data_IF_255528861554
#
_entry.id   IF_255528861554
#
_cell.length_a   1.000
_cell.length_b   1.000
_cell.length_c   1.000
_cell.angle_alpha   90.00
_cell.angle_beta   90.00
_cell.angle_gamma   90.00
#
_symmetry.space_group_name_H-M   'P 1'
#
loop_
_entity.id
_entity.type
_entity.pdbx_description
1 polymer ?
#
# COMPACT_ATOMS: atom_id res chain seq x y z
N UNK A 1 -10.92 35.01 10.48
CA UNK A 1 -10.32 34.06 10.97
C UNK A 1 -10.22 32.51 9.67
N UNK A 2 -8.99 32.39 9.04
CA UNK A 2 -9.21 31.41 8.71
C UNK A 2 -9.19 30.15 9.07
N UNK A 3 -9.75 29.42 7.67
CA UNK A 3 -9.88 27.96 8.20
C UNK A 3 -8.57 27.29 8.67
N UNK A 4 -8.38 26.58 9.46
CA UNK A 4 -7.51 25.96 10.04
C UNK A 4 -7.14 24.78 9.10
N UNK A 5 -5.66 25.12 8.67
CA UNK A 5 -4.72 24.06 7.81
C UNK A 5 -5.28 22.94 7.96
N UNK A 6 -4.92 22.51 8.94
CA UNK A 6 -5.91 20.67 9.24
C UNK A 6 -6.69 20.43 8.99
N UNK A 7 -7.98 21.54 9.11
CA UNK A 7 -9.32 21.17 8.76
C UNK A 7 -9.68 20.94 7.06
N UNK A 8 -8.82 21.86 6.32
CA UNK A 8 -9.03 22.26 4.83
C UNK A 8 -8.29 21.12 3.98
N UNK A 9 -6.93 20.01 4.85
CA UNK A 9 -6.53 19.23 4.86
C UNK A 9 -7.22 17.86 4.65
N UNK A 10 -8.29 17.48 5.61
CA UNK A 10 -9.41 16.74 6.36
C UNK A 10 -10.36 16.98 5.00
N UNK A 11 -10.31 18.22 4.58
CA UNK A 11 -12.14 18.24 3.36
C UNK A 11 -11.66 17.45 2.37
N UNK A 12 -10.37 17.77 2.07
CA UNK A 12 -9.84 18.33 0.25
C UNK A 12 -9.26 16.86 -0.17
N UNK A 13 -8.46 16.56 1.11
CA UNK A 13 -7.40 15.35 0.72
C UNK A 13 -7.56 14.37 1.59
N UNK A 14 -8.50 14.23 2.42
CA UNK A 14 -8.70 12.86 3.12
C UNK A 14 -10.17 12.10 2.21
N UNK A 15 -9.58 11.08 1.97
CA UNK A 15 -10.89 10.38 1.38
C UNK A 15 -11.15 9.02 2.30
N UNK A 16 -12.45 8.78 2.45
CA UNK A 16 -11.97 6.72 3.04
C UNK A 16 -11.96 6.35 2.39
N UNK A 17 -10.30 5.43 2.67
CA UNK A 17 -10.22 4.48 1.79
C UNK A 17 -10.98 3.07 2.36
N UNK A 18 -11.90 3.28 0.93
CA UNK A 18 -12.52 1.67 0.58
C UNK A 18 -12.29 1.11 -0.27
N UNK A 19 -11.00 0.19 -0.04
CA UNK A 19 -10.66 -0.67 -1.27
C UNK A 19 -12.01 -1.68 -1.67
N UNK A 20 -12.12 -1.59 -3.03
CA UNK A 20 -13.54 -2.82 -3.77
C UNK A 20 -12.99 -3.93 -3.75
N UNK A 21 -13.88 -4.68 -3.73
CA UNK A 21 -13.12 -6.27 -4.19
C UNK A 21 -12.37 -6.37 -5.50
N UNK A 22 -13.36 -5.54 -6.59
CA UNK A 22 -12.08 -5.28 -8.21
C UNK A 22 -10.44 -4.59 -7.94
N UNK A 23 -10.26 -4.16 -6.80
CA UNK A 23 -9.05 -2.96 -6.03
C UNK A 23 -8.26 -4.29 -6.12
N UNK A 24 -8.89 -5.18 -5.19
CA UNK A 24 -8.04 -6.57 -4.58
C UNK A 24 -7.78 -7.49 -5.88
N UNK A 25 -8.92 -8.13 -6.51
CA UNK A 25 -9.18 -8.64 -7.69
C UNK A 25 -7.87 -7.88 -8.59
N UNK A 26 -7.33 -6.34 -8.95
CA UNK A 26 -6.39 -6.22 -9.37
C UNK A 26 -5.12 -6.30 -9.37
N UNK A 27 -4.60 -6.06 -7.24
CA UNK A 27 -3.89 -6.11 -6.82
C UNK A 27 -3.27 -7.48 -6.99
N UNK A 28 -3.98 -8.40 -6.60
CA UNK A 28 -3.97 -9.89 -6.70
C UNK A 28 -2.74 -10.26 -7.64
N UNK A 29 -2.84 -9.75 -8.81
CA UNK A 29 -2.15 -10.06 -9.68
C UNK A 29 -0.56 -9.56 -9.97
N UNK A 30 -0.20 -8.69 -8.95
CA UNK A 30 1.27 -8.13 -8.50
C UNK A 30 1.35 -8.35 -7.22
N UNK A 31 0.85 -8.57 -6.54
CA UNK A 31 0.92 -9.28 -5.05
C UNK A 31 0.41 -10.12 -4.50
N UNK A 32 1.27 -10.99 -3.70
CA UNK A 32 1.19 -11.75 -2.60
C UNK A 32 1.20 -11.48 -1.46
N UNK A 33 0.74 -12.01 -0.66
CA UNK A 33 0.98 -12.27 0.97
C UNK A 33 1.34 -13.38 1.46
N UNK A 34 1.86 -13.72 2.49
CA UNK A 34 2.59 -14.66 3.41
C UNK A 34 1.85 -14.91 4.51
N UNK A 35 1.24 -15.72 5.53
CA UNK A 35 0.99 -15.96 6.75
C UNK A 35 0.86 -15.12 7.39
N UNK A 36 2.45 -14.57 7.39
CA UNK A 36 3.27 -13.69 8.25
C UNK A 36 3.20 -12.03 7.46
N UNK A 37 2.56 -11.87 6.80
CA UNK A 37 2.28 -10.67 6.24
C UNK A 37 3.42 -10.00 5.24
N UNK A 38 4.34 -10.81 4.99
CA UNK A 38 5.72 -10.78 3.80
C UNK A 38 4.95 -10.66 2.59
N UNK A 39 5.26 -9.37 1.65
CA UNK A 39 4.86 -9.12 0.58
C UNK A 39 5.62 -9.92 -0.20
N UNK A 40 4.97 -10.55 -1.13
CA UNK A 40 5.79 -11.02 -2.41
C UNK A 40 5.12 -10.18 -3.58
N UNK A 41 5.97 -9.44 -4.59
CA UNK A 41 5.95 -9.02 -5.73
C UNK A 41 5.73 -10.11 -7.21
N UNK A 42 4.73 -10.51 -7.68
CA UNK A 42 4.69 -11.29 -8.70
C UNK A 42 5.04 -10.99 -10.35
N UNK A 43 5.41 -9.34 -9.82
CA UNK A 43 5.84 -8.75 -11.43
C UNK A 43 7.11 -8.87 -11.71
N UNK A 44 7.09 -9.13 -13.10
CA UNK A 44 8.45 -9.21 -14.20
C UNK A 44 9.32 -8.13 -13.62
N UNK A 45 10.54 -7.79 -12.85
CA UNK A 45 11.66 -7.02 -12.53
C UNK A 45 12.12 -6.67 -13.69
N UNK A 46 12.23 -6.89 -15.04
CA UNK A 46 12.52 -6.39 -16.20
C UNK A 46 11.92 -5.40 -16.53
N UNK A 47 10.70 -5.22 -16.35
CA UNK A 47 9.53 -4.72 -16.93
C UNK A 47 9.26 -3.62 -16.03
N UNK A 48 9.74 -3.76 -14.93
CA UNK A 48 9.44 -2.46 -13.78
C UNK A 48 10.64 -1.76 -13.45
N UNK A 49 10.38 -0.40 -12.96
CA UNK A 49 11.46 0.38 -12.19
C UNK A 49 11.57 -0.07 -11.11
N UNK A 50 12.63 0.17 -10.05
CA UNK A 50 12.78 0.37 -8.66
C UNK A 50 11.74 0.86 -7.82
N UNK A 51 11.58 2.28 -8.39
CA UNK A 51 10.65 2.92 -8.16
C UNK A 51 8.91 2.26 -8.10
N UNK A 52 8.66 1.66 -9.34
CA UNK A 52 7.27 1.08 -9.28
C UNK A 52 7.53 -0.25 -8.29
N UNK A 53 8.76 -0.71 -8.01
CA UNK A 53 8.72 -1.64 -6.86
C UNK A 53 8.05 -1.68 -5.74
N UNK A 54 9.10 -0.27 -5.58
CA UNK A 54 8.79 0.17 -3.99
C UNK A 54 7.73 0.52 -3.47
N UNK A 55 6.38 1.53 -4.69
CA UNK A 55 5.58 1.39 -4.80
C UNK A 55 4.07 0.75 -4.37
N UNK A 56 4.55 -0.70 -5.33
CA UNK A 56 3.63 -2.29 -5.26
C UNK A 56 4.40 -2.65 -3.76
N UNK A 57 5.22 -2.72 -3.44
CA UNK A 57 5.98 -2.82 -1.76
C UNK A 57 4.72 -2.52 -0.71
N UNK A 58 4.84 -1.20 -1.11
CA UNK A 58 4.20 -0.23 0.00
C UNK A 58 2.63 -0.61 -0.15
N UNK A 59 2.18 -0.73 -1.05
CA UNK A 59 0.91 -0.97 -1.91
C UNK A 59 0.56 -2.43 -0.22
N UNK A 60 1.71 -3.49 -0.94
CA UNK A 60 1.28 -4.61 -0.06
C UNK A 60 1.27 -4.49 1.35
N UNK A 61 2.07 -3.73 1.53
CA UNK A 61 2.50 -3.56 3.25
C UNK A 61 0.80 -3.14 3.69
N UNK A 62 0.60 -2.43 3.11
CA UNK A 62 -0.83 -1.65 3.46
C UNK A 62 -1.73 -2.57 3.28
N UNK A 63 -1.95 -3.62 2.56
CA UNK A 63 -2.55 -4.97 2.16
C UNK A 63 -2.86 -5.63 3.40
N UNK A 64 -1.59 -5.56 3.82
CA UNK A 64 -1.15 -6.95 4.92
C UNK A 64 -1.63 -6.22 6.47
N UNK A 65 -1.32 -4.81 6.29
CA UNK A 65 -2.11 -4.47 7.72
C UNK A 65 -3.45 -4.15 7.47
N UNK A 66 -4.15 -4.07 6.41
CA UNK A 66 -5.55 -4.63 6.66
C UNK A 66 -5.87 -5.73 6.77
N UNK A 67 -5.62 -6.87 6.42
CA UNK A 67 -5.88 -8.05 6.53
C UNK A 67 -5.08 -8.57 8.09
N UNK A 68 -5.19 -7.73 9.03
CA UNK A 68 -4.07 -8.03 10.24
C UNK A 68 -3.47 -8.90 10.45
N UNK A 69 -2.35 -8.93 9.18
CA UNK A 69 -1.26 -9.61 9.15
C UNK A 69 0.21 -9.46 9.72
N UNK A 70 0.08 -7.81 9.79
CA UNK A 70 1.21 -6.74 10.66
C UNK A 70 0.33 -5.94 11.30
N UNK A 71 1.08 -5.72 12.29
CA UNK A 71 0.56 -4.11 12.99
C UNK A 71 0.96 -3.08 12.78
N UNK A 72 1.73 -2.66 11.54
CA UNK A 72 2.12 -1.68 10.96
C UNK A 72 2.09 -1.44 9.27
N UNK A 73 1.59 -0.85 8.52
CA UNK A 73 1.86 -0.36 7.27
C UNK A 73 3.26 -0.13 6.70
N UNK A 74 3.96 0.23 8.17
CA UNK A 74 5.28 0.88 7.84
C UNK A 74 6.18 0.11 6.76
N UNK A 75 7.36 0.34 5.99
CA UNK A 75 7.92 -0.55 5.39
C UNK A 75 9.74 0.25 6.31
N UNK A 76 10.32 -0.41 6.19
CA UNK A 76 11.58 -0.16 6.24
C UNK A 76 12.20 0.08 5.39
N UNK A 77 13.52 1.21 5.08
CA UNK A 77 14.09 0.82 3.94
C UNK A 77 15.00 0.17 3.42
N UNK A 78 15.33 -0.77 4.31
CA UNK A 78 15.85 -2.43 3.93
C UNK A 78 15.10 -3.29 3.11
N UNK A 79 13.53 -2.92 3.59
CA UNK A 79 12.72 -3.66 3.19
C UNK A 79 12.14 -3.38 1.96
N UNK A 80 12.66 -2.61 1.10
CA UNK A 80 12.82 -2.11 -0.34
C UNK A 80 13.81 -1.60 -1.12
N UNK A 81 14.63 -1.99 -0.62
CA UNK A 81 15.89 -1.69 -1.31
C UNK A 81 16.76 -3.21 -2.09
#
# INVERSE_FOLDING_TARGET
MGEDLRELIRREMVRSETLTEDDIKFFKRFIQLTEDGTVILTVDRSLVTQTELILLYLVGRKLAHIAGLVDSPAARLRDIA
#
